data_IF_892294890210
#
_entry.id   IF_892294890210
#
_cell.length_a   1.000
_cell.length_b   1.000
_cell.length_c   1.000
_cell.angle_alpha   90.00
_cell.angle_beta   90.00
_cell.angle_gamma   90.00
#
_symmetry.space_group_name_H-M   'P 1'
#
loop_
_entity.id
_entity.type
_entity.pdbx_description
1 polymer ?
#
# COMPACT_ATOMS: atom_id res chain seq x y z
N UNK A 1 42.27 17.04 -5.96
CA UNK A 1 40.72 17.22 -5.21
C UNK A 1 39.82 16.79 -5.75
N UNK A 2 39.15 15.65 -5.16
CA UNK A 2 38.46 14.74 -5.90
C UNK A 2 37.13 15.28 -5.15
N UNK A 3 35.73 15.57 -5.94
CA UNK A 3 34.73 15.76 -5.86
C UNK A 3 34.16 14.75 -5.80
N UNK A 4 33.83 14.41 -4.29
CA UNK A 4 32.95 13.55 -3.58
C UNK A 4 31.25 13.94 -4.43
N UNK A 5 30.83 12.66 -4.88
CA UNK A 5 29.60 12.77 -5.23
C UNK A 5 28.49 12.56 -4.22
N UNK A 6 28.26 12.98 -3.73
CA UNK A 6 27.24 12.97 -2.28
C UNK A 6 26.00 12.90 -3.43
N UNK A 7 25.52 11.82 -3.06
CA UNK A 7 24.40 11.41 -3.52
C UNK A 7 23.36 11.19 -2.75
N UNK A 8 22.18 12.22 -2.33
CA UNK A 8 21.58 12.49 -1.57
C UNK A 8 20.39 11.26 -2.44
N UNK A 9 20.29 10.20 -2.08
CA UNK A 9 19.39 9.35 -2.56
C UNK A 9 19.23 8.18 -1.85
N UNK A 10 18.60 8.17 -0.71
CA UNK A 10 18.14 7.58 0.74
C UNK A 10 16.73 7.43 0.40
N UNK A 11 15.91 7.94 -1.30
CA UNK A 11 14.88 7.32 -1.53
C UNK A 11 15.14 5.58 -1.80
N UNK A 12 14.34 4.63 -1.14
CA UNK A 12 14.09 3.45 -1.44
C UNK A 12 13.83 3.23 -2.95
N UNK A 13 13.88 2.17 -3.92
CA UNK A 13 13.55 2.03 -5.44
C UNK A 13 12.45 1.70 -4.80
N UNK A 14 11.60 2.54 -5.46
CA UNK A 14 9.68 2.79 -6.09
C UNK A 14 9.56 0.88 -7.02
N UNK A 15 9.56 -0.17 -5.91
CA UNK A 15 9.33 -1.02 -6.35
C UNK A 15 7.74 -1.27 -6.91
N UNK A 16 7.05 -0.44 -7.91
CA UNK A 16 6.26 -0.78 -8.57
C UNK A 16 5.31 -2.20 -8.69
N UNK A 17 4.72 -2.72 -7.69
CA UNK A 17 3.56 -3.80 -7.28
C UNK A 17 2.33 -3.35 -6.87
N UNK A 18 1.37 -3.71 -7.18
CA UNK A 18 0.40 -3.25 -6.94
C UNK A 18 0.21 -2.95 -5.24
N UNK A 19 -1.05 -1.81 -4.69
CA UNK A 19 -0.95 -2.08 -3.35
C UNK A 19 -1.81 -2.98 -2.58
N UNK A 20 -1.54 -3.36 -1.51
CA UNK A 20 -1.94 -4.39 -0.74
C UNK A 20 -2.53 -3.53 0.62
N UNK A 21 -3.37 -4.34 1.17
CA UNK A 21 -4.60 -3.98 2.22
C UNK A 21 -3.10 -3.82 3.51
N UNK A 22 -3.31 -2.94 4.31
CA UNK A 22 -1.58 -2.57 5.26
C UNK A 22 -0.68 -2.40 4.65
N UNK A 23 -0.73 -2.23 3.71
CA UNK A 23 0.67 -1.63 2.94
C UNK A 23 0.98 0.42 3.33
N UNK A 24 2.37 0.52 3.60
CA UNK A 24 2.29 1.53 4.32
C UNK A 24 2.99 2.25 3.15
N UNK A 25 2.39 3.76 2.50
CA UNK A 25 2.49 4.21 1.42
C UNK A 25 2.99 6.06 1.84
N UNK A 26 3.89 6.74 0.74
CA UNK A 26 3.95 8.00 1.02
C UNK A 26 3.84 8.64 -0.61
N UNK A 27 2.92 9.74 -0.43
CA UNK A 27 2.54 10.69 -1.67
C UNK A 27 3.63 11.61 -2.16
N UNK A 28 3.94 12.20 -3.39
CA UNK A 28 5.09 12.67 -3.34
C UNK A 28 5.19 14.13 -2.77
N UNK A 29 4.28 14.78 -1.99
CA UNK A 29 3.95 15.91 -1.32
C UNK A 29 5.02 15.30 -0.05
N UNK A 30 4.71 13.80 0.20
CA UNK A 30 5.94 13.52 1.96
C UNK A 30 4.72 13.23 2.38
N UNK A 31 3.07 13.28 2.19
CA UNK A 31 2.31 12.51 3.14
C UNK A 31 2.06 10.77 3.15
N UNK A 32 2.42 10.92 4.51
CA UNK A 32 2.41 9.15 4.46
C UNK A 32 0.59 8.67 4.79
N UNK A 33 0.21 7.11 4.31
CA UNK A 33 -0.74 6.89 4.91
C UNK A 33 -0.50 5.48 4.73
N UNK A 34 -1.60 4.61 5.08
CA UNK A 34 -1.95 2.94 5.09
C UNK A 34 -2.97 2.81 4.37
N UNK A 35 -2.80 1.72 2.75
CA UNK A 35 -3.77 1.51 2.58
C UNK A 35 -4.90 0.14 3.51
N UNK A 36 -5.93 0.75 3.42
CA UNK A 36 -6.84 0.34 4.21
C UNK A 36 -7.70 -0.99 3.00
N UNK A 37 -8.16 -0.99 2.35
CA UNK A 37 -8.89 -1.63 0.93
C UNK A 37 -8.29 -1.48 -0.10
N UNK A 38 -8.54 -2.48 -1.09
CA UNK A 38 -7.62 -2.24 -2.12
C UNK A 38 -9.14 -3.35 -3.20
N UNK A 39 -9.15 -2.76 -4.39
CA UNK A 39 -9.71 -3.22 -5.42
C UNK A 39 -8.97 -3.45 -6.81
N UNK A 40 -9.31 -4.03 -7.79
CA UNK A 40 -8.45 -4.39 -9.11
C UNK A 40 -7.97 -2.85 -9.34
N UNK A 41 -8.34 -1.63 -9.40
CA UNK A 41 -8.02 -0.89 -9.81
C UNK A 41 -7.93 0.53 -8.97
N UNK A 42 -8.31 0.56 -7.81
CA UNK A 42 -8.23 1.44 -6.96
C UNK A 42 -7.21 0.74 -5.44
N UNK A 43 -6.80 1.38 -4.90
CA UNK A 43 -6.60 1.11 -2.93
C UNK A 43 -7.44 2.70 -2.30
N UNK A 44 -7.83 2.15 -1.21
CA UNK A 44 -8.33 3.20 -0.76
C UNK A 44 -7.08 3.45 0.58
N UNK A 45 -7.02 4.55 0.53
CA UNK A 45 -5.23 5.23 1.17
C UNK A 45 -5.88 5.70 2.56
N UNK A 46 -5.90 5.61 3.83
CA UNK A 46 -6.16 6.04 5.11
C UNK A 46 -4.25 7.29 5.24
N UNK A 47 -4.63 8.12 5.19
CA UNK A 47 -3.62 9.63 4.73
C UNK A 47 -3.65 10.08 6.39
N UNK A 48 -2.44 10.29 6.77
CA UNK A 48 -2.08 10.59 8.09
C UNK A 48 -2.67 12.15 8.29
N UNK A 49 -3.68 12.42 9.09
CA UNK A 49 -4.41 13.60 9.34
C UNK A 49 -5.22 14.28 8.51
N UNK A 50 -5.62 13.50 7.32
CA UNK A 50 -6.18 13.45 6.17
C UNK A 50 -7.43 12.65 6.21
N UNK A 51 -8.96 12.76 5.60
CA UNK A 51 -9.35 11.49 4.63
C UNK A 51 -9.31 10.39 4.04
N UNK A 52 -9.40 9.67 4.00
CA UNK A 52 -9.69 8.65 3.22
C UNK A 52 -9.77 8.73 1.40
N UNK A 53 -8.73 8.11 0.85
CA UNK A 53 -9.17 9.15 -0.37
C UNK A 53 -8.76 7.91 -1.63
N UNK A 54 -9.53 7.46 -2.47
CA UNK A 54 -9.37 6.65 -3.72
C UNK A 54 -7.89 6.68 -4.66
N UNK A 55 -6.76 6.22 -4.68
CA UNK A 55 -5.90 6.27 -5.50
C UNK A 55 -5.50 4.49 -6.40
N UNK A 56 -5.54 5.34 -7.64
CA UNK A 56 -5.10 4.40 -8.42
C UNK A 56 -4.20 3.67 -8.65
N UNK A 57 -4.27 2.33 -8.66
CA UNK A 57 -3.42 0.90 -8.47
C UNK A 57 -1.68 1.32 -9.11
N UNK A 58 -1.86 2.29 -10.12
CA UNK A 58 -0.55 2.91 -10.83
C UNK A 58 -0.46 4.31 -10.84
N UNK A 59 -0.96 4.58 -9.52
CA UNK A 59 -0.58 6.26 -9.78
C UNK A 59 1.15 6.18 -9.23
N UNK A 60 1.34 6.96 -10.41
CA UNK A 60 3.27 7.63 -10.02
C UNK A 60 3.13 8.43 -8.74
N UNK A 61 2.35 9.08 -8.51
CA UNK A 61 2.67 10.08 -7.35
C UNK A 61 2.74 9.41 -5.82
N UNK A 62 2.51 8.11 -6.01
CA UNK A 62 2.34 7.29 -4.82
C UNK A 62 3.09 6.17 -4.55
N UNK A 63 4.25 6.00 -3.77
CA UNK A 63 5.07 5.33 -3.72
C UNK A 63 5.08 4.49 -2.39
N UNK A 64 5.23 3.20 -2.62
CA UNK A 64 5.08 2.03 -1.37
C UNK A 64 6.62 2.32 -0.29
N UNK A 65 6.04 2.58 0.70
CA UNK A 65 7.04 2.67 1.97
C UNK A 65 8.13 1.17 2.37
N UNK A 66 6.88 0.52 3.14
CA UNK A 66 6.43 -0.83 3.71
C UNK A 66 5.30 -1.63 3.09
N UNK A 67 5.59 -2.65 2.45
CA UNK A 67 4.72 -3.79 2.64
C UNK A 67 3.85 -4.01 4.19
N UNK A 68 2.57 -3.89 3.47
CA UNK A 68 1.89 -4.60 4.53
C UNK A 68 2.11 -6.26 5.03
N UNK A 69 2.22 -6.76 6.35
CA UNK A 69 2.56 -8.22 7.07
C UNK A 69 1.19 -8.47 5.90
N UNK A 70 0.99 -9.74 5.15
CA UNK A 70 -0.10 -9.96 4.36
C UNK A 70 -1.27 -10.53 5.30
N UNK A 71 -2.18 -9.96 6.18
CA UNK A 71 -3.32 -9.72 6.44
C UNK A 71 -4.16 -10.98 5.87
N UNK A 72 -3.52 -12.42 6.01
CA UNK A 72 -4.46 -13.63 5.98
C UNK A 72 -5.54 -12.80 5.99
N UNK A 73 -6.15 -12.77 4.34
CA UNK A 73 -7.84 -13.32 4.58
C UNK A 73 -8.39 -13.71 5.33
N UNK A 74 -8.89 -13.90 6.85
CA UNK A 74 -9.76 -14.67 6.99
C UNK A 74 -10.61 -15.36 5.71
N UNK A 75 -10.18 -17.08 5.97
CA UNK A 75 -10.56 -17.79 5.07
C UNK A 75 -11.79 -17.84 4.93
N UNK A 76 -12.81 -17.34 3.53
CA UNK A 76 -14.26 -17.74 3.97
C UNK A 76 -14.87 -18.75 4.81
N UNK A 77 -15.11 -18.61 5.98
CA UNK A 77 -15.53 -19.39 6.62
C UNK A 77 -16.67 -20.70 5.94
N UNK A 78 -16.15 -21.62 5.56
CA UNK A 78 -16.49 -22.29 4.94
C UNK A 78 -18.07 -23.07 5.84
N UNK A 79 -19.18 -22.43 5.56
CA UNK A 79 -20.24 -23.05 5.86
C UNK A 79 -20.27 -24.38 5.83
N UNK A 80 -20.71 -24.91 7.16
CA UNK A 80 -20.65 -26.04 7.22
C UNK A 80 -21.94 -26.33 6.87
N UNK A 81 -22.52 -26.46 5.52
CA UNK A 81 -24.19 -26.62 4.94
C UNK A 81 -24.42 -27.68 6.32
N UNK A 82 -25.84 -27.47 6.62
CA UNK A 82 -26.53 -28.80 7.44
C UNK A 82 -26.57 -29.71 6.57
N UNK A 83 -26.04 -31.10 7.20
CA UNK A 83 -26.73 -31.70 6.74
C UNK A 83 -27.96 -32.17 6.89
N UNK A 84 -28.67 -32.53 6.01
CA UNK A 84 -29.94 -32.68 6.23
C UNK A 84 -30.38 -34.33 6.45
N UNK A 85 -30.81 -34.56 7.45
CA UNK A 85 -30.73 -36.06 7.62
C UNK A 85 -31.71 -36.47 7.95
#
# INVERSE_FOLDING_TARGET
MELTTDTPSGRPPLQRHYFRGGDRVIRRDGLEGQVVETTALYALVRWTGELRTWVEQHDPSVAILQRGDSIRQPEPATDPSPRFV
#
